data_IF_154570660695
#
_entry.id   IF_154570660695
#
_cell.length_a   1.000
_cell.length_b   1.000
_cell.length_c   1.000
_cell.angle_alpha   90.00
_cell.angle_beta   90.00
_cell.angle_gamma   90.00
#
_symmetry.space_group_name_H-M   'P 1'
#
loop_
_entity.id
_entity.type
_entity.pdbx_description
1 polymer ?
#
# COMPACT_ATOMS: atom_id res chain seq x y z
N UNK A 1 11.72 0.13 -26.60
CA UNK A 1 10.31 -0.72 -27.16
C UNK A 1 9.76 -1.23 -25.87
N UNK A 2 8.71 0.15 -24.80
CA UNK A 2 8.12 -0.74 -23.81
C UNK A 2 6.98 -2.09 -24.06
N UNK A 3 7.64 -3.62 -23.97
CA UNK A 3 6.71 -4.53 -23.90
C UNK A 3 5.26 -4.33 -23.64
N UNK A 4 4.53 -4.96 -24.30
CA UNK A 4 2.87 -4.52 -23.75
C UNK A 4 2.44 -5.45 -22.42
N UNK A 5 2.72 -6.26 -21.95
CA UNK A 5 2.93 -6.34 -20.37
C UNK A 5 3.28 -5.54 -19.20
N UNK A 6 4.63 -5.21 -19.61
CA UNK A 6 5.27 -3.94 -18.58
C UNK A 6 4.43 -2.79 -18.80
N UNK A 7 3.73 -2.61 -20.01
CA UNK A 7 3.06 -1.17 -20.02
C UNK A 7 1.66 -1.39 -19.60
N UNK A 8 0.59 -2.75 -19.25
CA UNK A 8 -0.19 -2.86 -18.55
C UNK A 8 0.28 -3.31 -17.04
N UNK A 9 1.31 -3.50 -16.61
CA UNK A 9 1.64 -3.29 -15.79
C UNK A 9 1.71 -1.89 -14.77
N UNK A 10 2.11 -1.15 -15.24
CA UNK A 10 2.49 0.14 -15.27
C UNK A 10 1.13 1.01 -15.28
N UNK A 11 -0.02 0.73 -15.80
CA UNK A 11 -1.15 0.89 -15.62
C UNK A 11 -1.86 0.40 -15.04
N UNK A 12 -1.84 -0.55 -14.30
CA UNK A 12 -2.39 -1.25 -13.16
C UNK A 12 -1.80 -0.98 -11.87
N UNK A 13 -0.27 -0.42 -11.70
CA UNK A 13 0.35 -0.37 -10.75
C UNK A 13 -0.26 1.92 -10.66
N UNK A 14 -0.08 2.59 -11.18
CA UNK A 14 -0.20 3.88 -11.41
C UNK A 14 -1.93 3.81 -10.75
N UNK A 15 -2.51 3.09 -11.80
CA UNK A 15 -4.32 3.52 -11.71
C UNK A 15 -4.20 3.02 -10.43
N UNK A 16 -3.99 1.46 -10.01
CA UNK A 16 -4.35 1.03 -8.92
C UNK A 16 -4.16 1.96 -7.17
N UNK A 17 -2.74 2.66 -7.91
CA UNK A 17 -2.44 3.66 -5.95
C UNK A 17 -3.32 5.06 -6.36
N UNK A 18 -3.60 5.09 -7.60
CA UNK A 18 -4.02 6.85 -7.53
C UNK A 18 -5.72 6.29 -7.10
N UNK A 19 -6.08 5.56 -7.83
CA UNK A 19 -7.65 5.13 -7.58
C UNK A 19 -7.36 5.03 -6.02
N UNK A 20 -6.31 4.23 -5.32
CA UNK A 20 -6.26 4.50 -3.89
C UNK A 20 -6.69 5.83 -2.81
N UNK A 21 -5.63 6.42 -3.27
CA UNK A 21 -5.70 8.00 -3.10
C UNK A 21 -7.08 8.90 -3.56
N UNK A 22 -7.03 8.72 -4.67
CA UNK A 22 -8.71 9.59 -4.81
C UNK A 22 -9.61 8.98 -3.93
N UNK A 23 -9.71 7.82 -3.58
CA UNK A 23 -10.84 7.34 -2.84
C UNK A 23 -11.06 7.78 -0.88
N UNK A 24 -9.93 7.68 -0.87
CA UNK A 24 -9.10 8.19 0.69
C UNK A 24 -9.24 9.87 0.69
N UNK A 25 -9.20 10.41 -0.64
CA UNK A 25 -9.57 12.00 -0.12
C UNK A 25 -11.12 12.01 -0.65
N UNK A 26 -11.56 11.56 -1.16
CA UNK A 26 -13.32 11.24 -1.15
C UNK A 26 -14.05 10.97 -0.02
N UNK A 27 -13.06 9.69 0.60
CA UNK A 27 -13.53 9.21 1.81
C UNK A 27 -13.68 10.31 2.82
N UNK A 28 -12.62 11.36 3.37
CA UNK A 28 -12.41 12.34 4.00
C UNK A 28 -13.40 13.23 3.90
N UNK A 29 -13.58 14.27 2.54
CA UNK A 29 -14.30 14.90 1.67
C UNK A 29 -15.92 14.51 2.82
N UNK A 30 -16.18 13.39 2.69
CA UNK A 30 -17.45 12.99 2.89
C UNK A 30 -17.44 13.02 4.59
N UNK A 31 -16.27 12.36 5.24
CA UNK A 31 -16.31 12.09 6.42
C UNK A 31 -16.08 13.38 7.56
N UNK A 32 -15.57 14.59 6.40
CA UNK A 32 -15.69 16.01 7.22
C UNK A 32 -16.58 16.85 7.64
N UNK A 33 -18.31 16.52 7.05
CA UNK A 33 -19.54 16.63 7.37
C UNK A 33 -19.74 18.13 6.28
N UNK A 34 -18.81 19.23 6.42
CA UNK A 34 -18.20 20.30 5.54
C UNK A 34 -18.34 20.16 4.10
N UNK A 35 -17.84 18.86 4.08
CA UNK A 35 -17.48 18.85 2.64
C UNK A 35 -15.94 19.71 2.08
N UNK A 36 -15.47 20.21 2.61
CA UNK A 36 -14.14 21.27 2.89
C UNK A 36 -13.17 19.92 2.29
N UNK A 37 -12.32 20.48 1.36
CA UNK A 37 -11.32 19.73 1.50
C UNK A 37 -9.75 19.63 2.52
N UNK A 38 -9.25 19.09 2.94
CA UNK A 38 -8.24 19.31 3.57
C UNK A 38 -7.03 18.85 3.63
N UNK A 39 -6.10 20.31 3.00
CA UNK A 39 -4.97 19.84 2.07
C UNK A 39 -3.97 18.97 3.26
N UNK A 40 -3.36 19.30 4.30
CA UNK A 40 -2.93 18.37 4.59
C UNK A 40 -2.75 16.94 4.44
N UNK A 41 -4.03 16.35 4.73
CA UNK A 41 -4.80 15.21 4.68
C UNK A 41 -4.68 14.94 3.06
N UNK A 42 -4.86 15.27 2.59
CA UNK A 42 -4.95 15.27 0.75
C UNK A 42 -3.58 15.02 0.15
N UNK A 43 -2.37 15.82 0.94
CA UNK A 43 -1.09 15.79 0.60
C UNK A 43 -0.61 14.81 1.31
N UNK A 44 -0.85 14.31 2.30
CA UNK A 44 -0.49 12.83 3.23
C UNK A 44 -1.20 11.64 2.36
N UNK A 45 -2.14 11.28 1.42
CA UNK A 45 -2.96 10.49 0.95
C UNK A 45 -2.12 10.03 -0.07
N UNK A 46 -1.80 11.16 -1.35
CA UNK A 46 -0.77 11.10 -1.92
C UNK A 46 0.97 10.64 -1.90
N UNK A 47 1.36 11.27 -0.97
CA UNK A 47 2.50 10.05 -0.13
C UNK A 47 2.12 9.08 -0.27
N UNK A 48 0.95 8.83 0.76
CA UNK A 48 1.01 7.45 1.20
C UNK A 48 0.85 6.51 -0.04
N UNK A 49 0.08 6.67 -0.97
CA UNK A 49 -0.12 5.83 -2.17
C UNK A 49 1.10 6.15 -3.10
N UNK A 50 2.10 6.88 -2.88
CA UNK A 50 3.32 6.86 -3.76
C UNK A 50 4.05 5.85 -2.61
N UNK A 51 3.95 6.06 -1.71
CA UNK A 51 4.81 4.67 -0.66
C UNK A 51 4.36 3.29 -1.14
N UNK A 52 3.13 3.36 -1.21
CA UNK A 52 2.32 2.18 -1.78
C UNK A 52 2.59 1.65 -2.90
N UNK A 53 3.18 2.73 -4.10
CA UNK A 53 3.39 2.13 -5.06
C UNK A 53 5.49 1.56 -5.21
N UNK A 54 5.76 2.74 -4.60
CA UNK A 54 7.29 2.30 -4.14
C UNK A 54 7.51 0.81 -3.71
N UNK A 55 6.31 0.73 -2.27
CA UNK A 55 7.07 -0.31 -1.80
C UNK A 55 5.96 -2.10 -2.56
N UNK A 56 5.11 -1.75 -3.25
CA UNK A 56 4.59 -3.02 -4.03
C UNK A 56 5.58 -2.54 -5.03
N UNK A 57 6.71 -2.05 -5.71
CA UNK A 57 7.41 -2.20 -6.92
C UNK A 57 8.15 -3.25 -6.63
N UNK A 58 9.06 -2.87 -5.39
CA UNK A 58 10.33 -3.30 -4.74
C UNK A 58 9.91 -4.73 -4.06
N UNK A 59 8.26 -4.73 -3.75
CA UNK A 59 8.46 -6.17 -3.67
C UNK A 59 8.00 -7.38 -4.58
N UNK A 60 7.60 -6.92 -5.78
CA UNK A 60 7.73 -7.39 -7.21
C UNK A 60 8.97 -8.03 -7.52
N UNK A 61 9.94 -7.05 -7.56
CA UNK A 61 11.48 -7.29 -7.48
C UNK A 61 12.07 -8.72 -6.82
N UNK A 62 11.30 -8.78 -5.64
CA UNK A 62 11.70 -9.57 -5.17
C UNK A 62 10.94 -11.00 -5.40
N UNK A 63 9.67 -10.76 -6.32
CA UNK A 63 8.77 -11.84 -6.05
C UNK A 63 9.55 -12.69 -7.22
N UNK A 64 10.25 -11.55 -8.01
CA UNK A 64 10.81 -12.44 -9.43
C UNK A 64 12.41 -12.72 -9.03
N UNK A 65 12.87 -11.87 -8.56
CA UNK A 65 14.38 -12.28 -8.04
C UNK A 65 14.69 -13.84 -7.02
N UNK A 66 13.31 -14.16 -6.41
CA UNK A 66 13.58 -15.10 -5.61
C UNK A 66 12.42 -16.27 -6.44
N UNK A 67 11.99 -16.16 -7.59
CA UNK A 67 11.45 -17.26 -8.45
C UNK A 67 10.03 -17.81 -7.42
N UNK A 68 8.95 -16.86 -7.06
CA UNK A 68 8.22 -17.05 -6.50
C UNK A 68 6.93 -18.33 -6.82
N UNK A 69 6.71 -18.37 -8.39
CA UNK A 69 5.94 -18.86 -9.55
C UNK A 69 6.65 -20.50 -9.56
N UNK A 70 7.86 -20.63 -8.77
CA UNK A 70 8.00 -22.25 -8.81
C UNK A 70 8.02 -22.74 -7.67
N UNK A 71 7.55 -22.23 -6.39
CA UNK A 71 7.20 -22.71 -5.40
C UNK A 71 5.74 -23.55 -5.58
N UNK A 72 5.44 -24.33 -4.82
CA UNK A 72 4.11 -25.36 -4.25
C UNK A 72 3.13 -24.36 -3.78
N UNK A 73 1.69 -24.33 -4.08
CA UNK A 73 0.91 -23.32 -3.77
C UNK A 73 0.77 -22.60 -2.38
N UNK A 74 0.48 -24.21 -1.68
CA UNK A 74 1.15 -24.17 -0.01
C UNK A 74 1.97 -23.03 0.25
N UNK A 75 3.36 -23.28 -0.32
CA UNK A 75 4.71 -22.37 0.25
C UNK A 75 4.38 -21.04 -0.27
N UNK A 76 3.71 -20.71 -1.19
CA UNK A 76 3.18 -19.51 -1.80
C UNK A 76 2.60 -18.65 -1.04
N UNK A 77 1.46 -19.25 -0.35
CA UNK A 77 0.61 -18.56 0.18
C UNK A 77 1.42 -18.00 1.63
N UNK A 78 1.98 -19.14 2.35
CA UNK A 78 2.37 -19.50 3.23
C UNK A 78 3.55 -17.74 3.31
N UNK A 79 4.29 -17.85 2.37
CA UNK A 79 5.26 -16.59 2.23
C UNK A 79 4.65 -15.50 1.66
N UNK A 80 3.90 -15.40 1.06
CA UNK A 80 2.94 -14.13 0.61
C UNK A 80 1.95 -13.41 1.92
N UNK A 81 1.66 -14.38 3.22
CA UNK A 81 1.04 -14.10 4.20
C UNK A 81 2.44 -13.43 5.09
N UNK A 82 2.98 -13.99 5.19
CA UNK A 82 4.00 -13.37 6.07
C UNK A 82 5.09 -12.10 5.36
N UNK A 83 4.90 -12.23 4.01
CA UNK A 83 5.40 -11.04 3.81
C UNK A 83 4.96 -9.57 3.50
N UNK A 84 3.42 -9.88 2.99
CA UNK A 84 2.33 -9.06 3.46
C UNK A 84 2.49 -8.28 4.88
N UNK A 85 2.16 -9.44 5.85
CA UNK A 85 2.28 -8.53 7.16
C UNK A 85 3.63 -7.70 7.49
N UNK A 86 4.43 -8.20 7.09
CA UNK A 86 6.06 -7.27 7.44
C UNK A 86 5.67 -6.00 6.59
N UNK A 87 5.61 -6.53 5.13
CA UNK A 87 4.83 -4.84 4.50
C UNK A 87 4.68 -3.82 5.30
N UNK A 88 2.79 -4.92 5.55
CA UNK A 88 1.93 -3.67 6.41
C UNK A 88 2.44 -2.60 7.85
N UNK A 89 3.30 -3.65 8.45
CA UNK A 89 4.19 -2.88 9.53
C UNK A 89 5.19 -1.95 9.12
N UNK A 90 5.73 -2.33 8.03
CA UNK A 90 6.92 -1.20 7.52
C UNK A 90 5.90 -0.19 7.09
N UNK A 91 4.80 -0.35 5.92
CA UNK A 91 4.37 0.89 5.84
C UNK A 91 3.62 1.74 6.81
N UNK A 92 3.71 1.04 7.96
CA UNK A 92 3.34 2.08 9.27
C UNK A 92 4.11 2.60 9.41
N UNK A 93 5.41 2.68 9.75
CA UNK A 93 6.44 3.26 10.23
C UNK A 93 6.96 3.88 9.15
N UNK A 94 6.74 4.27 7.88
CA UNK A 94 7.26 4.70 6.51
C UNK A 94 6.40 5.79 6.65
N UNK A 95 4.71 5.97 7.17
CA UNK A 95 4.14 7.05 6.93
C UNK A 95 3.72 8.07 8.14
N UNK A 96 5.02 7.56 9.61
CA UNK A 96 5.09 8.77 10.56
C UNK A 96 5.65 9.64 9.67
N UNK A 97 6.85 9.51 9.25
CA UNK A 97 7.74 10.62 8.78
C UNK A 97 7.40 11.53 7.65
N UNK A 98 6.18 11.30 7.34
CA UNK A 98 5.25 11.86 6.16
C UNK A 98 3.93 13.15 6.99
N UNK A 99 3.79 12.21 8.27
CA UNK A 99 3.00 13.11 8.75
C UNK A 99 3.33 13.95 10.02
N UNK A 100 4.90 14.15 10.40
CA UNK A 100 5.44 15.04 10.88
C UNK A 100 5.35 16.76 9.85
N UNK A 101 5.60 16.88 8.98
CA UNK A 101 5.87 17.94 8.82
C UNK A 101 4.65 18.48 7.88
N UNK A 102 2.98 17.62 8.09
CA UNK A 102 2.08 17.89 7.95
C UNK A 102 1.20 18.02 8.96
N UNK A 103 1.55 18.06 10.07
CA UNK A 103 1.08 18.31 11.47
C UNK A 103 -0.15 17.61 11.89
N UNK A 104 0.19 16.19 11.51
CA UNK A 104 -0.90 15.21 11.15
C UNK A 104 -0.61 14.16 12.46
N UNK A 105 0.53 14.39 13.13
CA UNK A 105 1.55 13.13 13.97
C UNK A 105 0.78 13.45 15.09
N UNK A 106 0.93 12.36 16.11
CA UNK A 106 0.31 12.57 17.13
C UNK A 106 0.84 11.41 18.20
N UNK A 107 2.05 11.58 19.08
CA UNK A 107 2.78 11.28 19.61
C UNK A 107 2.53 10.24 20.43
N UNK A 108 1.08 10.33 21.16
CA UNK A 108 0.49 9.34 22.03
C UNK A 108 -0.45 8.27 21.42
N UNK A 109 -0.25 8.98 20.25
CA UNK A 109 -1.94 8.12 19.32
C UNK A 109 -0.67 6.99 18.63
N UNK A 110 0.48 7.33 18.04
CA UNK A 110 1.66 6.58 17.15
C UNK A 110 2.06 5.26 17.99
N UNK A 111 2.13 5.58 18.97
CA UNK A 111 2.76 4.55 19.41
C UNK A 111 2.07 3.12 20.25
N UNK A 112 0.42 3.65 19.93
CA UNK A 112 -0.59 3.29 20.20
C UNK A 112 -0.86 1.32 19.72
N UNK A 113 -0.73 0.57 20.52
CA UNK A 113 -0.38 -1.17 19.95
C UNK A 113 -1.35 -1.34 19.15
N UNK A 114 -2.73 -0.81 19.39
CA UNK A 114 -4.11 -1.50 18.90
C UNK A 114 -3.57 -0.32 17.55
N UNK A 115 -3.37 0.57 17.05
CA UNK A 115 -3.48 1.44 16.00
C UNK A 115 -2.40 1.14 15.41
N UNK A 116 -1.02 0.38 15.87
CA UNK A 116 0.19 -0.20 15.03
C UNK A 116 -0.86 -0.92 14.62
N UNK A 117 -1.57 -2.03 14.94
CA UNK A 117 -1.88 -3.60 14.33
C UNK A 117 -2.66 -3.14 13.39
N UNK A 118 -3.89 -2.47 13.91
CA UNK A 118 -4.65 -2.72 13.07
C UNK A 118 -4.36 -1.28 11.66
N UNK A 119 -3.51 -0.46 11.57
CA UNK A 119 -3.25 -0.11 10.51
C UNK A 119 -2.07 -1.06 9.66
N UNK A 120 -1.27 -1.69 10.76
CA UNK A 120 -0.31 -2.55 9.58
C UNK A 120 -1.26 -3.26 9.38
N UNK A 121 -2.54 -3.98 9.59
CA UNK A 121 -3.31 -5.05 9.11
C UNK A 121 -4.38 -4.54 7.38
N UNK A 122 -4.78 -3.46 7.79
CA UNK A 122 -4.86 -2.58 6.70
C UNK A 122 -4.26 -2.66 5.66
N UNK A 123 -2.71 -2.29 5.76
CA UNK A 123 -1.99 -2.03 4.92
C UNK A 123 -1.97 -3.21 4.26
N UNK A 124 -1.58 -4.65 5.15
CA UNK A 124 -1.47 -6.16 4.60
C UNK A 124 -2.41 -6.50 4.01
N UNK A 125 -3.43 -6.07 4.31
CA UNK A 125 -4.55 -6.39 3.29
C UNK A 125 -4.77 -5.67 2.04
N UNK A 126 -4.62 -4.44 1.69
CA UNK A 126 -4.00 -4.10 0.98
C UNK A 126 -2.55 -4.50 -0.27
N UNK A 127 -1.65 -5.07 0.73
CA UNK A 127 -0.91 -5.57 -0.44
C UNK A 127 -1.29 -7.02 -0.49
N UNK A 128 -1.85 -7.92 0.02
CA UNK A 128 -2.33 -9.08 -0.19
C UNK A 128 -3.24 -9.46 -1.27
N UNK A 129 -4.13 -8.39 -1.47
CA UNK A 129 -5.02 -7.66 -2.76
C UNK A 129 -4.17 -7.61 -3.79
N UNK A 130 -3.35 -6.70 -4.08
CA UNK A 130 -2.50 -6.31 -4.87
C UNK A 130 -1.64 -7.55 -5.43
N UNK A 131 -1.17 -8.69 -4.48
CA UNK A 131 0.05 -9.87 -4.40
C UNK A 131 -1.47 -10.76 -5.18
N UNK A 132 -2.35 -11.10 -4.80
CA UNK A 132 -3.53 -11.67 -5.70
C UNK A 132 -4.08 -11.40 -7.45
N UNK A 133 -4.12 -10.10 -7.25
CA UNK A 133 -3.88 -9.72 -8.81
C UNK A 133 -2.63 -9.62 -9.69
N UNK A 134 -1.44 -9.07 -8.89
CA UNK A 134 -0.30 -9.63 -9.60
C UNK A 134 0.15 -11.36 -10.13
N UNK A 135 -0.48 -12.29 -9.11
CA UNK A 135 -0.56 -13.38 -9.42
C UNK A 135 -1.11 -13.68 -10.26
N UNK A 136 -2.63 -13.35 -10.35
CA UNK A 136 -3.35 -14.13 -11.14
C UNK A 136 -3.26 -13.56 -12.78
N UNK A 137 -2.09 -11.91 -12.94
CA UNK A 137 -2.07 -11.44 -14.16
C UNK A 137 -0.59 -12.56 -14.71
N UNK A 138 -0.03 -13.13 -13.74
CA UNK A 138 1.10 -13.70 -14.19
C UNK A 138 1.12 -15.06 -14.32
N UNK A 139 -0.01 -15.78 -13.82
CA UNK A 139 -0.36 -17.12 -14.16
C UNK A 139 -0.65 -17.41 -15.37
#
# INVERSE_FOLDING_TARGET
MINNKERLYWVLQIGGWSFYASFQVIANVLASGSGSINGPRTVFFFYEALLCLLASHFYRYYINRWRWFSLGMARLILRVIMTVCVMGLVMYFLRIPVSLPLGLFNSNMALDLMRIFGQSLFYAILFFLWSALYFIYNY
#
